data_IF_373427231348
#
_entry.id   IF_373427231348
#
_cell.length_a   1.000
_cell.length_b   1.000
_cell.length_c   1.000
_cell.angle_alpha   90.00
_cell.angle_beta   90.00
_cell.angle_gamma   90.00
#
_symmetry.space_group_name_H-M   'P 1'
#
loop_
_entity.id
_entity.type
_entity.pdbx_description
1 polymer ?
#
# COMPACT_ATOMS: atom_id res chain seq x y z
N UNK A 1 -6.77 -0.81 -16.16
CA UNK A 1 -7.31 -1.93 -16.08
C UNK A 1 -7.58 -2.33 -17.57
N UNK A 2 -7.46 -1.54 -18.78
CA UNK A 2 -7.72 -1.61 -20.09
C UNK A 2 -6.50 -1.75 -20.79
N UNK A 3 -4.94 -2.44 -20.25
CA UNK A 3 -3.72 -2.36 -20.85
C UNK A 3 -3.36 -4.19 -20.82
N UNK A 4 -4.77 -4.84 -20.62
CA UNK A 4 -4.79 -6.28 -20.75
C UNK A 4 -5.22 -6.54 -21.91
N UNK A 5 -5.69 -5.88 -22.94
CA UNK A 5 -6.34 -6.42 -24.62
C UNK A 5 -5.35 -6.49 -25.19
N UNK A 6 -4.28 -7.63 -24.99
CA UNK A 6 -2.63 -7.84 -25.77
C UNK A 6 -3.10 -7.68 -27.59
N UNK A 7 -4.67 -7.33 -28.04
CA UNK A 7 -4.39 -7.32 -29.55
C UNK A 7 -4.70 -5.82 -30.41
N UNK A 8 -4.68 -5.06 -29.48
CA UNK A 8 -4.89 -3.70 -29.68
C UNK A 8 -3.56 -2.95 -29.88
N UNK A 9 -2.58 -2.64 -29.24
CA UNK A 9 -1.53 -2.05 -28.64
C UNK A 9 -0.25 -2.93 -29.30
N UNK A 10 0.54 -2.54 -30.15
CA UNK A 10 1.82 -2.93 -30.33
C UNK A 10 2.64 -2.42 -29.27
N UNK A 11 3.02 -3.63 -28.63
CA UNK A 11 3.27 -3.54 -27.30
C UNK A 11 5.01 -2.93 -27.43
N UNK A 12 5.61 -2.02 -28.21
CA UNK A 12 6.60 -1.66 -28.04
C UNK A 12 6.86 0.21 -28.08
N UNK A 13 5.53 0.52 -27.84
CA UNK A 13 5.06 2.07 -27.87
C UNK A 13 4.32 2.35 -26.50
N UNK A 14 4.57 1.66 -25.91
CA UNK A 14 3.29 2.33 -24.65
C UNK A 14 4.39 2.40 -23.25
N UNK A 15 4.44 3.61 -23.34
CA UNK A 15 5.57 4.02 -22.26
C UNK A 15 4.45 5.05 -21.20
N UNK A 16 5.46 5.16 -19.63
CA UNK A 16 4.49 5.96 -18.90
C UNK A 16 3.87 7.41 -19.68
N UNK A 17 5.11 8.04 -20.33
CA UNK A 17 4.70 9.30 -20.68
C UNK A 17 3.92 9.23 -22.57
N UNK A 18 3.93 8.00 -22.71
CA UNK A 18 3.30 8.06 -24.47
C UNK A 18 2.34 6.32 -24.33
N UNK A 19 1.66 6.56 -25.54
CA UNK A 19 0.52 8.02 -25.79
C UNK A 19 -0.18 8.94 -24.50
N UNK A 20 -0.45 9.74 -24.63
CA UNK A 20 -1.44 11.28 -24.11
C UNK A 20 -2.72 10.22 -23.11
N UNK A 21 -3.41 10.44 -22.34
CA UNK A 21 -4.13 9.70 -21.42
C UNK A 21 -5.36 10.05 -22.77
N UNK A 22 -5.94 8.99 -23.02
CA UNK A 22 -7.56 8.39 -23.70
C UNK A 22 -8.49 8.04 -23.21
N UNK A 23 -9.67 8.15 -23.85
CA UNK A 23 -10.80 7.48 -23.49
C UNK A 23 -10.53 6.02 -24.26
N UNK A 24 -10.57 5.18 -23.17
CA UNK A 24 -10.55 3.85 -23.50
C UNK A 24 -11.68 3.07 -24.74
N UNK A 25 -12.71 3.72 -25.05
CA UNK A 25 -13.81 3.05 -25.41
C UNK A 25 -14.00 4.34 -27.01
N UNK A 26 -13.47 5.43 -27.39
CA UNK A 26 -13.56 5.97 -28.43
C UNK A 26 -12.03 6.56 -28.88
N UNK A 27 -10.83 6.00 -28.01
CA UNK A 27 -9.42 6.28 -28.20
C UNK A 27 -9.49 7.73 -28.46
N UNK A 28 -10.51 9.02 -28.74
CA UNK A 28 -10.40 10.12 -28.25
C UNK A 28 -9.40 10.66 -27.13
N UNK A 29 -8.45 11.34 -27.58
CA UNK A 29 -7.39 12.25 -26.92
C UNK A 29 -8.05 13.21 -25.96
N UNK A 30 -7.59 13.10 -24.40
CA UNK A 30 -8.08 14.02 -23.27
C UNK A 30 -7.62 15.45 -23.36
N UNK A 31 -8.28 16.14 -23.63
CA UNK A 31 -8.23 17.87 -23.15
C UNK A 31 -7.49 17.58 -21.51
N UNK A 32 -5.95 18.82 -21.82
CA UNK A 32 -5.41 19.29 -20.39
C UNK A 32 -6.23 19.73 -19.22
N UNK A 33 -7.34 20.18 -19.81
CA UNK A 33 -7.96 20.65 -19.00
C UNK A 33 -8.99 20.13 -18.08
N UNK A 34 -9.50 18.74 -18.86
CA UNK A 34 -9.92 17.37 -18.10
C UNK A 34 -9.24 16.78 -17.22
N UNK A 35 -7.67 17.10 -17.32
CA UNK A 35 -6.67 16.08 -16.57
C UNK A 35 -6.77 16.86 -14.95
N UNK A 36 -7.38 17.85 -15.16
CA UNK A 36 -6.87 18.65 -13.25
C UNK A 36 -7.95 17.54 -12.80
N UNK A 37 -7.08 17.02 -11.64
CA UNK A 37 -7.74 16.67 -10.57
C UNK A 37 -8.63 16.92 -9.84
N UNK A 38 -10.47 16.15 -10.41
CA UNK A 38 -11.33 16.48 -9.40
C UNK A 38 -12.34 17.32 -10.25
N UNK A 39 -12.11 18.62 -10.66
CA UNK A 39 -12.14 19.78 -11.78
C UNK A 39 -12.27 18.86 -13.08
N UNK A 40 -11.74 18.15 -13.50
CA UNK A 40 -11.82 17.21 -14.83
C UNK A 40 -13.33 16.53 -14.98
N UNK A 41 -13.40 15.72 -13.53
CA UNK A 41 -14.03 14.69 -13.70
C UNK A 41 -15.54 15.51 -13.56
N UNK A 42 -15.72 16.27 -12.62
CA UNK A 42 -17.02 17.65 -12.13
C UNK A 42 -17.12 18.15 -13.19
N UNK A 43 -16.62 18.66 -14.24
CA UNK A 43 -16.69 19.64 -15.53
C UNK A 43 -16.97 18.37 -16.87
N UNK A 44 -17.01 17.25 -17.13
CA UNK A 44 -17.15 15.80 -17.69
C UNK A 44 -18.99 15.35 -17.04
N UNK A 45 -18.92 15.75 -16.26
CA UNK A 45 -20.12 15.44 -15.35
C UNK A 45 -19.91 13.54 -15.56
N UNK A 46 -18.96 12.85 -15.10
CA UNK A 46 -18.64 11.57 -14.68
C UNK A 46 -18.71 10.82 -16.37
N UNK A 47 -18.59 11.77 -17.69
CA UNK A 47 -18.92 10.96 -18.71
C UNK A 47 -17.52 11.44 -19.87
N UNK A 48 -17.69 10.42 -20.53
CA UNK A 48 -16.75 10.78 -21.61
C UNK A 48 -17.35 12.18 -23.00
N UNK A 49 -16.73 13.49 -22.75
CA UNK A 49 -17.14 14.12 -24.07
C UNK A 49 -18.05 13.62 -25.59
N UNK A 50 -16.78 12.81 -25.65
CA UNK A 50 -17.02 12.11 -27.06
C UNK A 50 -17.83 11.26 -27.42
N UNK A 51 -17.90 10.65 -26.51
CA UNK A 51 -18.70 8.93 -26.73
C UNK A 51 -19.70 8.89 -25.40
N UNK A 52 -19.56 10.45 -24.27
CA UNK A 52 -20.68 9.73 -23.25
C UNK A 52 -20.79 8.37 -22.74
N UNK A 53 -19.11 7.79 -22.75
CA UNK A 53 -19.07 6.71 -21.73
C UNK A 53 -19.05 6.55 -20.19
N UNK A 54 -19.39 6.02 -19.16
CA UNK A 54 -19.02 6.53 -17.67
C UNK A 54 -17.38 6.25 -17.29
N UNK A 55 -17.31 7.65 -16.82
CA UNK A 55 -15.84 7.59 -16.01
C UNK A 55 -15.84 6.81 -14.87
N UNK A 56 -14.94 5.80 -14.85
CA UNK A 56 -14.74 5.02 -13.35
C UNK A 56 -14.87 6.14 -12.20
N UNK A 57 -15.64 5.58 -10.83
CA UNK A 57 -15.90 6.34 -9.74
C UNK A 57 -14.64 5.99 -8.81
N UNK A 58 -13.62 5.03 -9.11
CA UNK A 58 -12.54 4.74 -8.64
C UNK A 58 -11.18 6.03 -9.06
N UNK A 59 -11.25 6.95 -10.07
CA UNK A 59 -10.52 7.89 -10.06
C UNK A 59 -10.65 9.17 -9.46
N UNK A 60 -11.65 9.73 -9.40
CA UNK A 60 -12.11 10.58 -8.03
C UNK A 60 -12.12 10.53 -6.88
N UNK A 61 -12.33 9.11 -6.96
CA UNK A 61 -12.04 8.83 -4.95
C UNK A 61 -10.61 8.70 -4.75
N UNK A 62 -10.09 8.09 -5.71
CA UNK A 62 -8.27 8.49 -5.57
C UNK A 62 -7.80 9.45 -5.52
N UNK A 63 -8.23 10.01 -6.38
CA UNK A 63 -7.63 12.03 -6.30
C UNK A 63 -8.27 12.22 -4.89
N UNK A 64 -9.57 12.15 -4.57
CA UNK A 64 -10.49 12.66 -3.03
C UNK A 64 -9.11 12.31 -1.98
N UNK A 65 -8.96 10.58 -2.06
CA UNK A 65 -7.74 10.29 -1.11
C UNK A 65 -6.82 10.87 -1.12
N UNK A 66 -5.84 11.28 -1.89
CA UNK A 66 -4.61 11.39 -1.93
C UNK A 66 -4.76 12.76 -1.29
N UNK A 67 -5.82 13.91 -1.86
CA UNK A 67 -6.46 15.30 -1.37
C UNK A 67 -6.50 15.66 0.03
N UNK A 68 -7.28 14.54 0.74
CA UNK A 68 -7.51 14.38 2.20
C UNK A 68 -6.29 14.07 2.94
N UNK A 69 -5.54 12.97 2.79
CA UNK A 69 -4.92 12.34 3.32
C UNK A 69 -3.30 13.71 3.09
N UNK A 70 -3.34 14.31 2.08
CA UNK A 70 -1.81 15.28 2.19
C UNK A 70 -2.54 16.18 2.80
N UNK A 71 -3.54 17.03 2.90
CA UNK A 71 -4.08 18.31 3.92
C UNK A 71 -4.21 17.42 5.72
N UNK A 72 -4.73 16.66 5.68
CA UNK A 72 -4.34 15.80 7.09
C UNK A 72 -2.72 15.74 7.54
N UNK A 73 -2.04 15.28 6.70
CA UNK A 73 -0.34 15.22 6.65
C UNK A 73 0.31 16.82 6.80
N UNK A 74 -0.14 17.52 6.41
CA UNK A 74 0.06 18.92 6.13
C UNK A 74 -0.37 19.72 7.73
N UNK A 75 -1.50 19.57 8.06
CA UNK A 75 -2.48 19.56 9.23
C UNK A 75 -1.14 19.48 10.92
N UNK A 76 -0.95 17.95 10.42
CA UNK A 76 -0.13 17.34 11.79
C UNK A 76 1.24 17.43 11.85
N UNK A 77 2.27 17.67 10.76
CA UNK A 77 3.27 17.64 10.67
C UNK A 77 3.76 19.18 10.06
N UNK A 78 2.77 19.83 9.26
CA UNK A 78 3.75 20.94 8.70
C UNK A 78 3.92 20.67 6.81
N UNK A 79 4.55 21.30 6.48
CA UNK A 79 5.82 21.25 5.07
C UNK A 79 6.97 21.01 5.22
N UNK A 80 7.03 19.60 5.71
CA UNK A 80 8.66 19.35 6.29
C UNK A 80 8.93 18.02 5.61
N UNK A 81 10.16 17.18 6.02
CA UNK A 81 10.84 16.64 4.72
C UNK A 81 9.57 14.76 5.46
N UNK A 82 9.36 14.58 6.92
CA UNK A 82 8.54 13.98 7.66
C UNK A 82 7.47 13.72 6.56
N UNK A 83 6.60 14.76 6.72
CA UNK A 83 5.42 15.14 5.46
C UNK A 83 6.01 14.64 4.54
N UNK A 84 6.99 14.64 3.51
CA UNK A 84 7.27 14.01 2.30
C UNK A 84 7.33 12.43 2.44
N UNK A 85 8.43 11.80 3.22
CA UNK A 85 8.19 10.99 3.12
C UNK A 85 7.07 9.64 3.55
N UNK A 86 6.20 10.42 4.67
CA UNK A 86 5.18 9.69 4.98
C UNK A 86 4.17 9.55 3.88
N UNK A 87 4.13 10.09 2.93
CA UNK A 87 3.36 10.59 1.42
C UNK A 87 3.53 10.05 0.76
N UNK A 88 4.51 10.07 0.41
CA UNK A 88 5.51 8.68 -0.70
C UNK A 88 5.11 7.23 -0.13
N UNK A 89 5.26 7.25 1.32
CA UNK A 89 4.99 5.47 1.43
C UNK A 89 3.67 5.20 1.47
N UNK A 90 2.68 6.53 1.70
CA UNK A 90 1.37 6.41 1.70
C UNK A 90 1.03 5.72 -0.15
N UNK A 91 1.44 6.54 -1.03
CA UNK A 91 1.61 6.51 -2.19
C UNK A 91 1.86 5.12 -3.06
N UNK A 92 2.80 4.49 -2.24
CA UNK A 92 3.48 3.18 -2.50
C UNK A 92 2.21 1.94 -1.98
N UNK A 93 2.14 2.19 -0.87
CA UNK A 93 1.51 1.67 -0.31
C UNK A 93 -0.32 1.37 -0.75
N UNK A 94 -0.55 3.05 -1.14
CA UNK A 94 -1.75 2.92 -2.42
C UNK A 94 -1.84 2.44 -3.64
N UNK A 95 -0.77 2.05 -3.99
CA UNK A 95 -0.27 1.20 -5.25
C UNK A 95 -0.58 -0.38 -5.13
N UNK A 96 -0.19 -0.21 -4.00
CA UNK A 96 0.07 -1.90 -4.03
C UNK A 96 -0.90 -2.77 -3.43
N UNK A 97 -1.75 -1.63 -2.23
CA UNK A 97 -3.11 -2.10 -1.75
C UNK A 97 -4.17 -2.41 -3.24
N UNK A 98 -4.12 -1.56 -4.17
CA UNK A 98 -5.14 -1.94 -5.33
C UNK A 98 -4.47 -3.01 -6.59
N UNK A 99 -3.12 -2.99 -6.26
CA UNK A 99 -2.66 -4.16 -7.50
C UNK A 99 -2.93 -5.26 -6.74
N UNK A 100 -3.05 -5.93 -5.20
CA UNK A 100 -2.69 -7.07 -4.78
C UNK A 100 -4.44 -7.19 -4.95
N UNK A 101 -5.42 -6.19 -4.38
CA UNK A 101 -6.81 -6.50 -4.42
C UNK A 101 -7.09 -6.76 -5.58
N UNK A 102 -6.83 -6.13 -6.85
CA UNK A 102 -7.38 -6.57 -7.97
C UNK A 102 -6.39 -7.67 -9.12
N UNK A 103 -5.18 -7.80 -8.56
CA UNK A 103 -4.30 -8.99 -9.83
C UNK A 103 -3.68 -10.03 -8.50
N UNK A 104 -3.95 -9.88 -7.03
CA UNK A 104 -3.79 -10.95 -6.44
C UNK A 104 -1.92 -10.67 -6.61
N UNK A 105 -1.12 -9.43 -6.98
CA UNK A 105 0.33 -9.36 -7.35
C UNK A 105 0.90 -8.29 -6.44
N UNK A 106 1.89 -8.57 -6.09
CA UNK A 106 2.77 -7.49 -5.35
C UNK A 106 4.07 -7.30 -6.05
N UNK A 107 4.05 -6.02 -6.68
CA UNK A 107 5.20 -5.87 -7.49
C UNK A 107 6.93 -5.65 -6.76
N UNK A 108 7.64 -6.60 -6.70
CA UNK A 108 9.28 -6.77 -6.10
C UNK A 108 10.00 -5.35 -6.21
N UNK A 109 10.15 -4.81 -7.15
CA UNK A 109 10.51 -3.40 -6.87
C UNK A 109 9.61 -2.41 -6.17
N UNK A 110 8.19 -2.38 -6.39
CA UNK A 110 7.74 -1.55 -5.28
C UNK A 110 7.94 -1.85 -3.24
N UNK A 111 7.49 -3.02 -3.23
CA UNK A 111 8.49 -3.76 -2.22
C UNK A 111 9.50 -3.56 -1.87
N UNK A 112 10.79 -3.22 -2.85
CA UNK A 112 12.47 -3.09 -2.63
C UNK A 112 12.92 -1.42 -2.08
N UNK A 113 11.44 -0.75 -2.99
CA UNK A 113 11.43 1.18 -2.65
C UNK A 113 11.13 0.97 -1.42
N UNK A 114 9.95 0.60 -0.29
CA UNK A 114 9.28 0.50 0.65
C UNK A 114 10.72 0.17 2.06
N UNK A 115 11.13 -1.21 1.26
CA UNK A 115 12.50 -1.63 2.51
C UNK A 115 13.38 -0.26 2.23
N UNK A 116 14.11 0.74 1.25
CA UNK A 116 15.05 1.17 1.05
C UNK A 116 14.46 2.70 1.73
N UNK A 117 13.41 2.85 2.02
CA UNK A 117 12.93 3.95 2.27
C UNK A 117 13.10 3.57 3.35
N UNK A 118 12.45 2.60 4.38
CA UNK A 118 12.39 2.23 5.64
C UNK A 118 14.12 2.08 6.14
N UNK A 119 14.92 1.74 5.69
CA UNK A 119 16.49 1.47 5.87
C UNK A 119 17.00 3.19 5.98
N UNK A 120 16.59 3.84 4.68
CA UNK A 120 17.30 5.30 4.83
C UNK A 120 16.25 6.64 6.29
N UNK A 121 15.22 6.46 6.25
CA UNK A 121 14.82 7.26 7.05
C UNK A 121 14.61 7.01 8.61
N UNK A 122 15.11 5.71 8.98
CA UNK A 122 15.40 5.22 10.42
C UNK A 122 16.99 5.07 10.48
N UNK A 123 17.71 4.93 9.36
CA UNK A 123 19.05 4.81 9.65
C UNK A 123 19.76 6.06 9.94
N UNK A 124 19.26 7.37 9.21
CA UNK A 124 19.54 8.21 8.71
C UNK A 124 19.04 9.20 9.94
N UNK A 125 17.52 9.09 10.23
CA UNK A 125 16.78 10.30 10.71
C UNK A 125 16.16 9.94 12.15
N UNK A 126 15.88 8.40 12.52
CA UNK A 126 15.97 7.52 13.15
C UNK A 126 14.14 7.86 13.44
N UNK A 127 13.34 8.48 12.13
CA UNK A 127 11.99 9.52 12.17
C UNK A 127 11.02 7.73 12.64
N UNK A 128 11.07 6.48 12.90
CA UNK A 128 9.90 5.93 13.14
C UNK A 128 10.47 4.77 14.44
N UNK A 129 11.81 4.72 14.72
CA UNK A 129 12.21 3.85 15.77
C UNK A 129 11.47 4.14 17.02
N UNK A 130 11.23 3.53 17.68
CA UNK A 130 10.40 2.94 19.33
C UNK A 130 11.61 3.60 20.16
N UNK A 131 10.85 4.55 21.32
CA UNK A 131 11.57 4.72 22.39
C UNK A 131 12.29 3.64 22.92
N UNK A 132 11.52 2.07 23.36
CA UNK A 132 11.70 1.30 23.68
C UNK A 132 13.50 0.44 23.10
N UNK A 133 13.29 0.61 21.80
CA UNK A 133 14.83 -0.04 20.91
C UNK A 133 15.99 1.25 20.93
N UNK A 134 15.60 2.63 21.57
CA UNK A 134 16.37 3.61 21.67
C UNK A 134 17.16 3.39 23.13
N UNK A 135 15.97 2.97 24.01
CA UNK A 135 16.82 2.50 25.58
C UNK A 135 17.92 1.30 25.18
N UNK A 136 17.72 0.78 24.58
CA UNK A 136 18.65 -0.51 24.18
C UNK A 136 20.19 0.15 23.22
N UNK A 137 20.13 1.10 23.31
CA UNK A 137 21.29 1.77 22.24
C UNK A 137 20.96 1.49 21.28
N UNK A 138 20.25 0.90 20.20
CA UNK A 138 20.01 0.29 18.98
C UNK A 138 20.10 1.50 17.73
N UNK A 139 20.96 1.02 17.25
CA UNK A 139 21.30 2.33 15.98
C UNK A 139 19.69 2.05 15.02
N UNK A 140 18.89 3.38 14.53
CA UNK A 140 17.64 3.13 13.17
C UNK A 140 17.84 2.32 12.54
N UNK A 141 19.24 2.32 11.89
CA UNK A 141 19.21 1.01 10.65
C UNK A 141 19.54 -0.52 11.40
N UNK A 142 19.63 -0.94 12.47
CA UNK A 142 19.62 -2.33 13.10
C UNK A 142 17.91 -2.63 13.68
N UNK A 143 16.99 -1.03 13.67
CA UNK A 143 15.72 -1.11 13.78
C UNK A 143 14.89 -1.52 12.85
N UNK A 144 15.31 -1.07 11.69
CA UNK A 144 14.59 -1.67 10.05
C UNK A 144 15.21 -2.80 9.82
N UNK A 145 16.94 -3.27 9.70
CA UNK A 145 17.00 -4.65 9.48
C UNK A 145 16.13 -6.00 9.90
N UNK A 146 16.29 -5.62 11.52
CA UNK A 146 15.59 -6.78 12.43
C UNK A 146 14.03 -6.66 12.59
N UNK A 147 13.52 -5.63 11.85
CA UNK A 147 11.72 -5.23 11.27
C UNK A 147 11.55 -5.93 10.09
N UNK A 148 12.40 -5.89 9.61
CA UNK A 148 12.52 -6.76 7.96
C UNK A 148 13.22 -8.16 8.05
N UNK A 149 13.80 -8.75 8.65
CA UNK A 149 13.91 -10.14 9.28
C UNK A 149 12.97 -10.28 9.47
N UNK A 150 12.38 -9.74 10.98
CA UNK A 150 11.35 -10.54 11.89
C UNK A 150 10.20 -10.37 10.96
N UNK A 151 9.49 -9.41 10.10
CA UNK A 151 8.58 -9.38 9.09
C UNK A 151 8.74 -10.89 8.29
N UNK A 152 9.79 -10.88 7.47
CA UNK A 152 9.81 -12.19 6.50
C UNK A 152 9.56 -13.01 6.78
N UNK A 153 10.36 -13.48 7.61
CA UNK A 153 10.87 -15.04 8.48
C UNK A 153 9.56 -15.63 9.12
N UNK A 154 8.55 -14.33 9.93
CA UNK A 154 7.56 -14.52 10.80
C UNK A 154 6.50 -15.55 9.11
N UNK A 155 6.21 -14.45 8.41
CA UNK A 155 5.24 -15.17 7.73
C UNK A 155 5.98 -16.20 6.61
N UNK A 156 7.03 -16.19 6.02
CA UNK A 156 7.91 -17.53 5.47
C UNK A 156 7.78 -18.44 6.05
N UNK A 157 7.55 -18.56 7.71
CA UNK A 157 7.76 -19.84 8.62
C UNK A 157 6.20 -20.48 8.70
N UNK A 158 5.30 -19.49 8.77
CA UNK A 158 3.85 -19.66 9.05
C UNK A 158 3.83 -20.88 7.32
N UNK A 159 4.22 -20.35 6.50
CA UNK A 159 3.99 -21.02 5.33
C UNK A 159 4.68 -22.07 5.10
N UNK A 160 5.99 -22.12 5.20
CA UNK A 160 6.74 -23.40 5.65
C UNK A 160 6.24 -24.57 6.00
N UNK A 161 5.17 -24.32 7.45
CA UNK A 161 4.59 -25.07 8.58
C UNK A 161 3.58 -25.75 7.94
N UNK A 162 2.95 -24.80 7.00
CA UNK A 162 1.40 -25.13 6.19
C UNK A 162 1.62 -25.88 4.92
N UNK A 163 2.95 -25.33 4.29
CA UNK A 163 3.19 -26.50 3.51
C UNK A 163 3.70 -28.08 4.06
N UNK A 164 3.76 -27.87 4.36
CA UNK A 164 4.42 -29.31 5.02
C UNK A 164 3.35 -29.75 5.77
N UNK A 165 2.22 -29.63 6.01
CA UNK A 165 1.13 -29.81 6.70
C UNK A 165 0.10 -30.46 5.18
N UNK A 166 0.09 -29.30 4.57
CA UNK A 166 -1.00 -29.51 3.36
C UNK A 166 -0.27 -29.78 1.88
N UNK A 167 0.84 -29.59 1.48
CA UNK A 167 2.04 -29.49 0.43
C UNK A 167 1.11 -28.81 -0.36
N UNK A 168 0.67 -27.71 -0.45
CA UNK A 168 0.37 -26.24 -1.44
C UNK A 168 0.98 -25.07 -0.52
N UNK A 169 1.08 -23.94 -1.34
CA UNK A 169 1.56 -22.66 -0.38
C UNK A 169 0.05 -21.75 -0.04
N UNK A 170 0.47 -21.68 0.90
CA UNK A 170 -0.59 -21.05 1.45
C UNK A 170 -0.60 -19.37 1.46
N UNK A 171 0.55 -18.98 1.36
CA UNK A 171 0.59 -17.41 1.34
C UNK A 171 1.62 -17.00 0.46
N UNK A 172 1.64 -16.12 -0.45
CA UNK A 172 2.08 -15.81 -2.06
C UNK A 172 3.58 -15.22 -1.06
N UNK A 173 4.27 -15.21 -2.18
CA UNK A 173 5.71 -14.84 -1.85
C UNK A 173 5.78 -13.45 -1.77
N UNK A 174 4.98 -12.77 -2.60
CA UNK A 174 5.13 -11.09 -2.35
C UNK A 174 4.75 -10.68 -0.81
N UNK A 175 3.73 -11.46 0.03
CA UNK A 175 3.38 -11.23 1.16
C UNK A 175 4.14 -11.02 2.27
N UNK A 176 5.18 -11.66 2.02
CA UNK A 176 6.43 -12.16 2.74
C UNK A 176 7.18 -11.02 2.63
N UNK A 177 7.53 -10.64 1.89
CA UNK A 177 8.45 -9.45 1.31
C UNK A 177 8.15 -7.86 1.93
N UNK A 178 6.24 -7.94 1.57
CA UNK A 178 5.73 -6.73 1.70
C UNK A 178 6.00 -6.59 3.23
N UNK A 179 5.20 -7.63 3.82
CA UNK A 179 5.30 -7.60 5.67
C UNK A 179 6.79 -7.44 5.91
N UNK A 180 8.13 -7.46 5.61
CA UNK A 180 9.33 -7.41 5.46
C UNK A 180 9.70 -5.78 5.73
N UNK A 181 9.59 -5.40 4.10
CA UNK A 181 8.65 -4.31 3.95
C UNK A 181 8.39 -3.36 5.21
N UNK A 182 7.53 -3.56 5.34
CA UNK A 182 6.12 -2.95 6.87
C UNK A 182 7.36 -3.26 7.94
N UNK A 183 7.64 -4.10 8.09
CA UNK A 183 8.76 -3.86 9.27
C UNK A 183 9.87 -3.16 9.19
N UNK A 184 10.80 -3.20 8.80
CA UNK A 184 11.88 -2.24 7.83
C UNK A 184 11.48 -0.87 8.11
N UNK A 185 10.14 -0.22 8.40
CA UNK A 185 9.79 1.01 8.04
C UNK A 185 9.04 1.46 9.53
N UNK A 186 8.20 0.13 10.21
CA UNK A 186 7.25 0.50 11.79
C UNK A 186 8.53 -0.28 12.56
N UNK A 187 9.60 -1.23 12.38
CA UNK A 187 10.22 -2.14 13.25
C UNK A 187 9.80 -3.43 13.82
N UNK A 188 10.05 -3.82 14.39
CA UNK A 188 10.02 -5.49 14.83
C UNK A 188 8.75 -5.56 15.94
N UNK A 189 8.76 -4.95 16.64
CA UNK A 189 7.73 -4.86 17.63
C UNK A 189 6.26 -4.62 17.15
N UNK A 190 5.99 -3.51 16.29
CA UNK A 190 4.98 -3.50 15.48
C UNK A 190 4.48 -4.35 14.19
N UNK A 191 4.94 -5.04 14.31
CA UNK A 191 4.63 -6.19 13.83
C UNK A 191 3.45 -7.17 13.85
N UNK A 192 3.46 -7.77 15.06
CA UNK A 192 2.41 -8.18 16.11
C UNK A 192 1.65 -7.81 15.86
N UNK A 193 0.91 -6.31 16.17
CA UNK A 193 -0.42 -5.72 16.01
C UNK A 193 -0.57 -5.57 14.65
N UNK A 194 0.22 -5.14 13.37
CA UNK A 194 -0.28 -5.05 11.89
C UNK A 194 -1.10 -6.52 11.93
N UNK A 195 0.24 -7.45 12.53
CA UNK A 195 -0.83 -9.46 11.85
C UNK A 195 -1.91 -9.05 12.48
N UNK A 196 -2.49 -8.76 13.75
CA UNK A 196 -3.52 -9.25 14.14
C UNK A 196 -4.30 -8.62 13.81
N UNK A 197 -4.18 -6.56 13.25
CA UNK A 197 -5.62 -6.56 12.69
C UNK A 197 -5.73 -6.94 11.15
N UNK A 198 -4.43 -7.31 10.41
CA UNK A 198 -4.73 -7.27 9.46
C UNK A 198 -5.38 -8.47 9.18
N UNK A 199 -5.29 -9.73 9.91
CA UNK A 199 -5.94 -11.20 9.97
C UNK A 199 -7.38 -11.15 10.67
N UNK A 200 -7.57 -9.94 11.91
CA UNK A 200 -8.72 -9.90 11.73
C UNK A 200 -9.61 -9.49 10.43
N UNK A 201 -9.36 -8.65 10.25
CA UNK A 201 -9.42 -7.41 8.53
C UNK A 201 -10.33 -8.43 7.57
N UNK A 202 -9.01 -9.33 7.42
CA UNK A 202 -8.95 -10.66 6.56
C UNK A 202 -10.17 -11.55 6.98
N UNK A 203 -10.27 -12.02 7.84
CA UNK A 203 -11.24 -12.58 8.54
C UNK A 203 -12.82 -12.35 8.41
N UNK A 204 -13.08 -11.10 8.53
CA UNK A 204 -14.15 -10.33 8.75
C UNK A 204 -14.07 -10.22 6.87
N UNK A 205 -13.77 -10.06 5.95
CA UNK A 205 -13.64 -9.87 4.84
C UNK A 205 -14.51 -10.93 4.17
N UNK A 206 -13.42 -12.58 4.66
CA UNK A 206 -13.67 -13.32 3.80
C UNK A 206 -15.48 -13.86 4.24
N UNK A 207 -15.78 -13.16 5.76
CA UNK A 207 -17.36 -14.04 5.76
C UNK A 207 -17.84 -12.93 5.22
N UNK A 208 -17.77 -11.84 5.34
CA UNK A 208 -18.66 -10.93 3.87
C UNK A 208 -18.79 -11.29 2.53
N UNK A 209 -17.37 -11.66 2.43
CA UNK A 209 -17.61 -11.54 0.18
C UNK A 209 -16.82 -13.37 0.24
N UNK A 210 -17.60 -14.31 0.67
CA UNK A 210 -16.79 -15.69 0.64
C UNK A 210 -17.57 -16.25 -0.63
N UNK A 211 -18.62 -15.98 -1.65
CA UNK A 211 -18.98 -16.49 -2.89
C UNK A 211 -17.92 -15.48 -3.93
N UNK A 212 -17.58 -14.91 -3.88
CA UNK A 212 -17.13 -13.78 -4.63
C UNK A 212 -15.50 -14.15 -4.74
N UNK A 213 -14.78 -14.73 -4.02
CA UNK A 213 -13.45 -15.09 -3.61
C UNK A 213 -13.22 -16.30 -3.66
N UNK A 214 -12.73 -16.78 -5.11
CA UNK A 214 -12.53 -17.88 -5.37
C UNK A 214 -10.88 -19.12 -4.37
N UNK A 215 -11.11 -18.67 -2.80
CA UNK A 215 -10.16 -19.38 -2.13
C UNK A 215 -9.54 -18.70 -1.89
N UNK A 216 -8.73 -17.40 -2.44
CA UNK A 216 -8.09 -16.86 -2.37
C UNK A 216 -7.93 -15.27 -1.86
N UNK A 217 -7.49 -14.61 -0.99
CA UNK A 217 -7.70 -13.47 -0.10
C UNK A 217 -6.28 -12.52 -0.74
N UNK A 218 -6.71 -11.24 -0.66
CA UNK A 218 -5.31 -10.54 -1.19
C UNK A 218 -4.96 -9.55 0.55
N UNK A 219 -4.08 -10.66 0.91
CA UNK A 219 -3.46 -10.77 2.12
C UNK A 219 -2.81 -9.35 2.06
N UNK A 220 -2.23 -9.00 1.17
CA UNK A 220 -1.24 -7.69 1.25
C UNK A 220 -1.90 -6.60 1.10
N UNK A 221 -3.26 -6.43 0.74
CA UNK A 221 -4.25 -5.41 1.06
C UNK A 221 -4.66 -5.40 2.69
N UNK A 222 -4.61 -6.18 3.16
CA UNK A 222 -5.05 -6.13 4.64
C UNK A 222 -3.98 -6.00 5.63
N UNK A 223 -2.85 -6.38 5.11
CA UNK A 223 -1.66 -5.48 5.80
C UNK A 223 -0.91 -4.27 5.65
N UNK A 224 -1.14 -4.01 4.71
CA UNK A 224 -1.15 -2.33 4.22
C UNK A 224 -2.33 -2.05 5.24
N UNK A 225 -3.74 -2.15 4.71
CA UNK A 225 -4.40 -1.53 6.27
C UNK A 225 -4.41 -1.25 7.19
N UNK A 226 -3.90 -2.68 7.90
CA UNK A 226 -3.19 -2.77 9.24
C UNK A 226 -2.42 -2.03 9.60
N UNK A 227 -1.28 -1.61 8.41
CA UNK A 227 -0.08 -0.67 9.09
C UNK A 227 -0.47 0.37 9.26
N UNK A 228 -1.80 0.69 7.92
CA UNK A 228 -2.22 2.04 8.48
C UNK A 228 -2.98 2.68 9.48
N UNK A 229 -3.36 1.80 10.39
CA UNK A 229 -4.34 1.62 11.12
C UNK A 229 -3.20 1.85 12.49
N UNK A 230 -2.31 0.86 12.83
CA UNK A 230 -1.19 1.02 13.26
C UNK A 230 -0.43 2.56 13.58
N UNK A 231 -0.17 3.03 12.13
CA UNK A 231 0.73 4.31 12.24
C UNK A 231 -0.41 5.63 12.99
N UNK A 232 -1.94 4.96 12.38
CA UNK A 232 -2.67 6.03 13.24
C UNK A 232 -2.97 6.09 14.92
N UNK A 233 -2.59 4.67 15.29
CA UNK A 233 -2.83 4.75 16.65
C UNK A 233 -1.62 4.99 17.17
N UNK A 234 -0.49 4.78 16.57
CA UNK A 234 0.75 5.15 17.48
C UNK A 234 0.86 6.74 17.58
N UNK A 235 0.54 7.78 16.11
CA UNK A 235 0.39 8.95 16.45
C UNK A 235 -0.73 9.39 16.99
N UNK A 236 -1.78 8.73 17.53
CA UNK A 236 -2.80 9.76 18.43
C UNK A 236 -2.68 9.55 20.12
N UNK A 237 -1.65 8.39 20.31
CA UNK A 237 -0.69 8.15 21.84
C UNK A 237 -2.29 6.89 22.27
N UNK A 238 -2.96 6.66 21.28
CA UNK A 238 -3.65 5.00 21.99
C UNK A 238 -3.37 4.30 22.15
N UNK A 239 -1.94 3.66 21.66
CA UNK A 239 -1.32 2.75 22.08
C UNK A 239 -0.24 2.82 23.07
N UNK A 240 0.00 4.02 23.70
CA UNK A 240 0.80 4.16 24.77
C UNK A 240 -0.60 4.25 26.18
N UNK A 241 -1.53 4.07 25.97
CA UNK A 241 -2.29 3.64 27.28
C UNK A 241 -2.58 2.31 27.64
N UNK A 242 -2.31 1.37 26.37
CA UNK A 242 -2.63 0.25 26.38
C UNK A 242 -1.33 -0.72 26.61
N UNK A 243 -0.23 -0.35 26.26
CA UNK A 243 0.92 -1.23 26.28
C UNK A 243 1.65 -1.05 27.76
N UNK A 244 1.06 0.39 28.81
CA UNK A 244 1.79 0.14 30.23
C UNK A 244 1.01 -0.41 30.99
N UNK A 245 -0.35 -0.88 31.01
CA UNK A 245 -0.23 -2.45 31.21
C UNK A 245 1.09 -3.83 31.09
#
# INVERSE_FOLDING_TARGET
IYRSNPKILNKNKLNIFYPRSFCPKCKNQINLLYLIPLLGFLFQVGKCIKCREKISIEYPLAEISFLLIGLLLVYLYGLNLFFYIIFLIFFLFYILFFLDLKFFYLPFGLNISLILIGLTTNGFYNMFVDSFFNLLNGNGLLFSLYGFFFGFFTLWSVNFFYRLMRKKDGIGGGDFILFGAIGSIFGPVSLSFILLVSSLIGCIFFLINKEVYDNRLPFGSFLILGSIIYFITKNFELLDNFLVL
#
